data_IF_444501787636
#
_entry.id   IF_444501787636
#
_cell.length_a   1.000
_cell.length_b   1.000
_cell.length_c   1.000
_cell.angle_alpha   90.00
_cell.angle_beta   90.00
_cell.angle_gamma   90.00
#
_symmetry.space_group_name_H-M   'P 1'
#
loop_
_entity.id
_entity.type
_entity.pdbx_description
1 polymer ?
#
# COMPACT_ATOMS: atom_id res chain seq x y z
N UNK A 1 -15.13 -9.96 6.01
CA UNK A 1 -15.24 -8.45 7.07
C UNK A 1 -16.06 -7.95 7.13
N UNK A 2 -16.46 -8.40 8.65
CA UNK A 2 -17.79 -7.78 9.39
C UNK A 2 -16.92 -6.76 10.21
N UNK A 3 -17.03 -5.59 9.52
CA UNK A 3 -16.23 -4.35 10.83
C UNK A 3 -18.02 -3.47 11.02
N UNK A 4 -17.79 -2.73 12.02
CA UNK A 4 -18.65 -1.49 12.48
C UNK A 4 -18.20 -0.57 13.45
N UNK A 5 -19.17 0.40 12.76
CA UNK A 5 -18.56 1.49 13.34
C UNK A 5 -17.01 1.72 13.45
N UNK A 6 -16.58 2.12 12.28
CA UNK A 6 -14.73 2.20 12.23
C UNK A 6 -14.57 2.73 11.05
N UNK A 7 -13.03 3.65 11.34
CA UNK A 7 -13.31 4.68 10.90
C UNK A 7 -11.74 4.63 10.39
N UNK A 8 -10.97 4.84 9.32
CA UNK A 8 -9.33 5.03 8.97
C UNK A 8 -8.72 3.73 9.27
N UNK A 9 -9.37 2.51 8.85
CA UNK A 9 -8.56 1.39 9.43
C UNK A 9 -7.90 0.82 7.84
N UNK A 10 -6.08 0.06 7.87
CA UNK A 10 -6.24 -0.52 7.48
C UNK A 10 -5.05 -1.73 7.63
N UNK A 11 -5.66 -2.67 7.22
CA UNK A 11 -5.74 -4.36 6.91
C UNK A 11 -5.90 -4.90 8.16
N UNK A 12 -7.42 -5.57 8.35
CA UNK A 12 -8.13 -5.43 9.23
C UNK A 12 -8.79 -7.07 9.15
N UNK A 13 -9.60 -7.48 10.63
CA UNK A 13 -9.71 -8.79 11.04
C UNK A 13 -11.19 -9.20 10.83
N UNK A 14 -11.47 -10.43 11.31
CA UNK A 14 -12.33 -11.32 10.86
C UNK A 14 -14.08 -10.14 11.44
N UNK A 15 -13.58 -10.05 12.28
CA UNK A 15 -15.20 -9.18 13.10
C UNK A 15 -14.44 -8.56 14.28
N UNK A 16 -14.62 -7.05 13.48
CA UNK A 16 -14.01 -5.72 14.90
C UNK A 16 -14.81 -4.96 14.57
N UNK A 17 -14.83 -3.81 15.29
CA UNK A 17 -15.78 -2.50 15.70
C UNK A 17 -15.04 -1.56 16.61
N UNK A 18 -15.60 -0.28 16.15
CA UNK A 18 -15.18 0.67 17.10
C UNK A 18 -13.71 1.22 16.91
N UNK A 19 -13.18 1.18 15.74
CA UNK A 19 -11.65 1.53 15.47
C UNK A 19 -11.59 2.69 14.73
N UNK A 20 -10.49 3.58 15.00
CA UNK A 20 -10.21 5.00 13.92
C UNK A 20 -9.04 4.70 14.29
N UNK A 21 -8.28 5.31 13.13
CA UNK A 21 -7.12 5.51 12.59
C UNK A 21 -5.97 4.54 13.20
N UNK A 22 -5.78 3.08 12.71
CA UNK A 22 -4.88 2.06 12.75
C UNK A 22 -5.05 0.68 11.03
N UNK A 23 -3.28 0.81 11.57
CA UNK A 23 -3.11 0.10 10.64
C UNK A 23 -2.04 -1.25 11.48
N UNK A 24 -1.86 -2.73 11.31
CA UNK A 24 -2.65 -3.32 11.40
C UNK A 24 -4.11 -3.63 12.17
N UNK A 25 -5.04 -4.63 12.14
CA UNK A 25 -5.36 -5.04 13.29
C UNK A 25 -6.09 -6.27 12.69
N UNK A 26 -5.98 -7.37 13.33
CA UNK A 26 -6.16 -9.38 12.58
C UNK A 26 -7.29 -9.93 13.70
N UNK A 27 -7.98 -10.76 13.47
CA UNK A 27 -8.71 -11.65 14.19
C UNK A 27 -9.80 -11.12 15.01
N UNK A 28 -10.03 -11.03 16.16
CA UNK A 28 -11.30 -10.10 16.92
C UNK A 28 -10.92 -9.34 17.49
N UNK A 29 -11.45 -7.66 16.96
CA UNK A 29 -10.49 -6.32 17.65
C UNK A 29 -11.78 -5.65 18.14
N UNK A 30 -11.76 -4.68 19.18
CA UNK A 30 -12.64 -3.84 19.71
C UNK A 30 -11.66 -2.34 20.21
N UNK A 31 -12.60 -1.47 20.12
CA UNK A 31 -12.04 -0.22 20.66
C UNK A 31 -10.58 0.06 20.83
N UNK A 32 -9.87 -0.08 19.18
CA UNK A 32 -8.92 -0.04 18.57
C UNK A 32 -8.35 1.21 18.10
N UNK A 33 -7.65 2.22 19.03
CA UNK A 33 -7.86 3.75 18.41
C UNK A 33 -5.73 3.96 18.05
N UNK A 34 -6.16 5.04 16.98
CA UNK A 34 -4.11 5.72 17.13
C UNK A 34 -3.23 4.72 16.95
N UNK A 35 -3.53 3.48 16.31
CA UNK A 35 -2.87 2.25 16.67
C UNK A 35 -2.23 1.34 15.66
N UNK A 36 -0.72 0.58 15.58
CA UNK A 36 -0.12 0.02 14.47
C UNK A 36 -0.53 -1.12 14.88
N UNK A 37 -1.85 -1.55 15.75
CA UNK A 37 -2.69 -2.44 15.73
C UNK A 37 -1.86 -3.80 16.22
N UNK A 38 -2.75 -5.06 16.07
CA UNK A 38 -2.19 -6.44 16.06
C UNK A 38 -3.56 -7.36 16.49
N UNK A 39 -3.32 -8.72 16.71
CA UNK A 39 -4.16 -9.87 16.92
C UNK A 39 -5.12 -10.00 18.06
N UNK A 40 -6.53 -9.67 17.86
CA UNK A 40 -7.75 -9.99 19.14
C UNK A 40 -6.90 -9.13 20.08
N UNK A 41 -6.65 -8.12 19.81
CA UNK A 41 -6.81 -7.02 20.74
C UNK A 41 -7.96 -5.89 21.65
N UNK A 42 -8.36 -5.43 22.41
CA UNK A 42 -9.09 -4.17 22.80
C UNK A 42 -8.89 -3.55 23.85
N UNK A 43 -9.69 -2.26 23.59
CA UNK A 43 -9.20 -1.03 23.91
C UNK A 43 -8.31 -0.85 24.45
N UNK A 44 -7.73 -0.37 23.02
CA UNK A 44 -6.23 -0.38 22.71
C UNK A 44 -5.84 1.58 22.39
N UNK A 45 -4.80 2.31 22.22
CA UNK A 45 -4.52 3.52 22.32
C UNK A 45 -2.97 3.79 22.02
N UNK A 46 -2.82 4.04 20.95
CA UNK A 46 -1.31 4.95 20.17
C UNK A 46 -0.49 3.42 20.77
N UNK A 47 -0.81 1.83 19.82
CA UNK A 47 -0.09 0.79 20.57
C UNK A 47 0.36 0.17 19.37
N UNK A 48 1.50 -0.41 19.27
CA UNK A 48 1.85 -1.31 17.72
C UNK A 48 2.47 -2.66 18.68
N UNK A 49 1.72 -3.68 17.10
CA UNK A 49 1.96 -4.85 17.36
C UNK A 49 1.56 -5.49 18.93
N UNK A 50 0.81 -5.25 19.42
CA UNK A 50 0.27 -5.64 20.49
C UNK A 50 -1.07 -6.80 20.54
N UNK A 51 -0.57 -8.17 21.25
CA UNK A 51 -1.64 -8.99 20.68
C UNK A 51 -2.22 -9.65 22.12
N UNK A 52 -3.26 -10.04 21.68
CA UNK A 52 -4.47 -10.63 22.67
C UNK A 52 -4.20 -10.03 23.82
N UNK A 53 -4.17 -8.38 23.82
CA UNK A 53 -4.16 -7.75 24.89
C UNK A 53 -5.43 -6.79 25.50
N UNK A 54 -5.71 -6.37 26.52
CA UNK A 54 -6.61 -5.20 26.83
C UNK A 54 -6.19 -4.45 27.62
N UNK A 55 -6.83 -2.80 27.41
CA UNK A 55 -6.31 -1.74 28.17
C UNK A 55 -5.06 -1.52 27.81
N UNK A 56 -4.19 -0.98 27.06
CA UNK A 56 -3.22 -0.70 26.71
C UNK A 56 -3.20 0.26 25.87
N UNK A 57 -2.04 1.17 26.71
CA UNK A 57 -1.79 2.84 25.92
C UNK A 57 -0.52 2.68 25.36
N UNK A 58 -0.17 3.58 24.18
CA UNK A 58 1.66 3.81 24.30
C UNK A 58 2.06 2.51 24.04
N UNK A 59 2.26 1.17 23.81
CA UNK A 59 2.33 -0.18 24.61
C UNK A 59 3.06 -0.72 22.74
N UNK A 60 4.29 -1.48 22.77
CA UNK A 60 4.96 -1.74 21.65
C UNK A 60 5.18 -3.28 21.66
N UNK A 61 4.95 -4.40 21.08
CA UNK A 61 5.03 -5.88 21.02
C UNK A 61 4.58 -6.98 22.48
N UNK A 62 3.60 -6.12 22.92
CA UNK A 62 3.17 -6.73 24.24
C UNK A 62 2.13 -8.05 23.74
N UNK A 63 2.09 -9.36 24.52
CA UNK A 63 1.93 -10.23 24.75
C UNK A 63 0.83 -11.17 26.01
N UNK A 64 -0.09 -11.27 25.38
CA UNK A 64 -1.18 -11.16 26.74
C UNK A 64 -1.72 -10.67 28.14
N UNK A 65 -1.39 -9.36 27.85
CA UNK A 65 -0.85 -8.41 28.84
C UNK A 65 -2.45 -7.47 29.11
N UNK A 66 -2.37 -7.09 30.74
CA UNK A 66 -3.48 -6.35 30.35
C UNK A 66 -3.15 -4.99 31.87
N UNK A 67 -3.84 -3.40 31.20
CA UNK A 67 -3.94 -2.24 32.49
C UNK A 67 -1.83 -2.04 32.08
N UNK A 68 -1.61 -1.97 30.64
CA UNK A 68 -0.38 -1.72 30.53
C UNK A 68 -0.22 -0.23 29.54
N UNK A 69 0.81 0.95 30.67
CA UNK A 69 1.15 1.56 29.71
C UNK A 69 2.73 2.07 29.44
N UNK A 70 2.98 2.24 28.27
CA UNK A 70 4.54 2.27 27.82
C UNK A 70 5.57 1.08 27.84
N UNK A 71 4.41 -0.23 27.97
CA UNK A 71 5.43 -1.50 28.30
C UNK A 71 4.79 -1.91 29.77
N UNK A 72 5.15 -1.00 30.30
CA UNK A 72 5.02 -1.49 32.30
C UNK A 72 3.45 -1.46 32.32
N UNK A 73 3.42 -2.31 32.87
CA UNK A 73 1.82 -2.80 33.51
C UNK A 73 2.28 -2.55 34.94
N UNK A 74 1.03 -2.05 35.06
CA UNK A 74 0.17 -1.30 36.55
C UNK A 74 -1.04 -2.54 37.27
N UNK A 75 -1.57 -1.62 38.04
CA UNK A 75 -3.21 -2.36 38.42
C UNK A 75 -3.87 -1.07 38.24
N UNK A 76 -5.19 -2.00 37.68
CA UNK A 76 -6.01 -1.48 37.17
C UNK A 76 -6.82 -0.09 37.86
N UNK A 77 -6.60 0.36 38.77
CA UNK A 77 -6.47 1.62 39.61
C UNK A 77 -5.49 2.31 39.36
N UNK A 78 -4.35 2.20 39.06
CA UNK A 78 -3.25 3.28 38.72
C UNK A 78 -3.68 3.26 37.32
N UNK A 79 -3.87 2.50 36.42
CA UNK A 79 -3.66 2.62 35.38
C UNK A 79 -5.08 3.64 34.44
N UNK A 80 -6.80 3.30 35.09
CA UNK A 80 -8.05 4.46 34.80
C UNK A 80 -7.40 5.89 35.25
N UNK A 81 -6.56 5.98 36.62
CA UNK A 81 -5.96 7.09 37.24
C UNK A 81 -5.03 7.58 36.34
N UNK A 82 -4.31 6.88 35.68
CA UNK A 82 -2.66 7.78 34.61
C UNK A 82 -3.40 7.66 33.37
N UNK A 83 -4.15 6.95 32.54
CA UNK A 83 -4.23 7.51 31.33
C UNK A 83 -5.49 8.81 31.29
N UNK A 84 -5.99 9.18 31.97
CA UNK A 84 -6.45 10.47 31.56
C UNK A 84 -5.82 11.66 32.06
N UNK A 85 -4.80 11.36 32.58
CA UNK A 85 -3.70 12.16 33.00
C UNK A 85 -2.97 12.56 31.74
N UNK A 86 -2.59 11.51 31.25
CA UNK A 86 -1.95 10.80 29.79
C UNK A 86 -2.40 12.07 28.57
N UNK A 87 -3.83 11.51 28.46
CA UNK A 87 -4.15 12.40 27.32
C UNK A 87 -4.59 13.51 27.56
N UNK A 88 -4.86 14.30 28.77
CA UNK A 88 -5.16 15.63 29.32
C UNK A 88 -4.12 16.38 28.79
N UNK A 89 -2.55 15.57 29.07
CA UNK A 89 -1.06 16.28 28.80
C UNK A 89 -0.77 16.47 27.25
N UNK A 90 -1.06 15.41 26.34
CA UNK A 90 -1.04 15.45 25.06
C UNK A 90 -1.89 16.40 24.68
N UNK A 91 -2.52 16.87 25.39
CA UNK A 91 -3.76 18.13 24.78
C UNK A 91 -3.05 19.34 24.83
N UNK A 92 -2.41 19.27 26.40
CA UNK A 92 -1.32 20.68 26.64
C UNK A 92 -0.22 20.76 25.64
N UNK A 93 0.32 19.85 25.62
CA UNK A 93 1.73 19.96 25.15
C UNK A 93 1.82 18.92 23.60
N UNK A 94 1.02 19.31 22.85
CA UNK A 94 1.03 18.23 21.73
C UNK A 94 2.49 18.43 21.30
N UNK A 95 2.76 17.21 20.36
CA UNK A 95 3.59 16.65 19.53
C UNK A 95 3.54 17.62 18.16
N UNK A 96 4.43 18.91 17.91
CA UNK A 96 4.72 19.40 16.40
C UNK A 96 5.79 18.92 15.65
N UNK A 97 5.38 18.30 14.17
CA UNK A 97 6.48 17.73 13.42
C UNK A 97 7.50 19.35 13.01
N UNK A 98 8.61 18.81 12.17
CA UNK A 98 9.31 19.68 11.47
C UNK A 98 8.54 20.39 10.79
N UNK A 99 7.62 20.49 9.72
CA UNK A 99 6.44 21.24 9.39
C UNK A 99 5.52 22.04 10.07
N UNK A 100 5.35 21.99 11.46
CA UNK A 100 4.08 22.37 12.11
C UNK A 100 3.01 21.80 12.30
N UNK A 101 3.19 20.60 11.72
CA UNK A 101 1.45 19.92 12.09
C UNK A 101 2.00 19.56 13.37
N UNK A 102 0.62 19.69 14.16
CA UNK A 102 0.28 19.67 15.87
C UNK A 102 -0.59 18.68 15.56
N UNK A 103 0.33 17.49 16.80
CA UNK A 103 -0.21 16.04 16.95
C UNK A 103 -1.10 16.04 18.30
N UNK A 104 -2.42 15.86 18.60
CA UNK A 104 -2.84 15.99 19.81
C UNK A 104 -2.89 14.50 20.15
N UNK A 105 -3.80 14.66 21.28
CA UNK A 105 -4.68 13.26 21.62
C UNK A 105 -5.63 13.29 20.35
N UNK A 106 -5.91 11.98 19.83
CA UNK A 106 -6.80 11.91 18.88
C UNK A 106 -6.19 12.23 17.29
N UNK A 107 -5.03 11.96 17.48
CA UNK A 107 -4.36 12.28 15.97
C UNK A 107 -3.74 10.70 16.13
N UNK A 108 -3.50 9.86 14.95
CA UNK A 108 -2.26 9.32 14.81
C UNK A 108 -1.27 9.59 14.65
N UNK A 109 -0.17 8.73 14.78
CA UNK A 109 1.59 8.86 14.79
C UNK A 109 2.15 9.78 13.73
N UNK A 110 2.50 10.87 13.97
CA UNK A 110 3.17 11.79 13.42
C UNK A 110 4.38 10.70 11.97
N UNK A 111 4.14 10.92 10.72
CA UNK A 111 4.70 10.45 9.46
C UNK A 111 6.14 10.26 9.93
N UNK A 112 6.69 11.21 10.22
CA UNK A 112 8.31 11.02 10.61
C UNK A 112 8.89 10.45 11.61
N UNK A 113 7.63 10.17 12.80
CA UNK A 113 8.33 8.95 13.82
C UNK A 113 8.11 7.59 13.20
N UNK A 114 7.57 7.28 11.59
CA UNK A 114 7.62 6.04 11.19
C UNK A 114 9.19 5.35 11.12
N UNK A 115 9.13 3.98 11.06
CA UNK A 115 10.19 3.66 10.97
C UNK A 115 10.70 3.21 9.66
N UNK A 116 10.11 3.51 8.59
CA UNK A 116 10.39 2.90 6.90
C UNK A 116 10.50 5.06 6.39
N UNK A 117 10.73 4.94 5.13
CA UNK A 117 10.93 6.39 4.17
C UNK A 117 9.31 6.04 3.74
N UNK A 118 9.10 7.18 3.10
CA UNK A 118 8.20 7.14 2.47
C UNK A 118 8.15 5.93 1.15
N UNK A 119 9.36 6.15 0.66
CA UNK A 119 9.54 5.32 -0.81
C UNK A 119 9.54 3.79 -0.76
N UNK A 120 9.78 3.35 0.60
CA UNK A 120 9.83 2.08 1.38
C UNK A 120 7.86 1.79 2.18
N UNK A 121 7.49 2.66 2.14
CA UNK A 121 5.83 2.06 2.90
C UNK A 121 5.09 1.39 2.17
N UNK A 122 4.18 0.84 2.83
CA UNK A 122 2.99 0.57 1.89
C UNK A 122 2.23 1.01 1.13
N UNK A 123 2.22 2.81 1.42
CA UNK A 123 1.17 3.30 0.44
C UNK A 123 2.09 3.92 -0.78
N UNK A 124 2.86 3.84 -0.85
CA UNK A 124 4.00 4.36 -2.39
C UNK A 124 3.40 3.69 -3.21
N UNK A 125 3.34 2.24 -3.34
CA UNK A 125 2.58 1.68 -4.80
C UNK A 125 1.18 1.86 -5.49
N UNK A 126 0.57 2.49 -4.14
CA UNK A 126 -0.17 3.83 -4.47
C UNK A 126 -0.68 4.83 -5.18
N UNK A 127 0.09 5.26 -4.26
CA UNK A 127 0.20 7.18 -4.34
C UNK A 127 1.97 7.38 -4.13
N UNK A 128 2.55 6.97 -5.84
CA UNK A 128 4.11 6.94 -6.12
C UNK A 128 3.90 8.74 -6.24
N UNK A 129 5.22 8.97 -5.33
CA UNK A 129 5.49 10.61 -5.35
C UNK A 129 7.11 10.64 -5.68
N UNK A 130 7.60 11.98 -6.48
CA UNK A 130 9.12 12.01 -7.06
C UNK A 130 9.38 12.00 -4.98
N UNK A 131 10.69 12.29 -5.08
CA UNK A 131 11.77 12.16 -3.87
C UNK A 131 11.57 13.56 -3.54
N UNK A 132 11.33 14.76 -4.41
CA UNK A 132 11.21 16.25 -3.99
C UNK A 132 9.56 16.43 -3.72
N UNK A 133 8.61 16.00 -4.16
CA UNK A 133 7.42 15.86 -3.55
C UNK A 133 7.60 15.41 -1.71
N UNK A 134 8.16 14.25 -1.65
CA UNK A 134 8.00 13.45 -0.40
C UNK A 134 8.65 14.38 0.28
N UNK A 135 10.61 14.86 -0.12
CA UNK A 135 10.81 16.43 1.08
C UNK A 135 10.33 17.50 1.02
N UNK A 136 9.49 17.62 0.17
CA UNK A 136 8.53 18.79 0.11
C UNK A 136 7.46 18.29 1.81
N UNK A 137 7.04 17.86 1.39
CA UNK A 137 5.89 16.91 2.66
C UNK A 137 6.66 16.96 4.02
N UNK A 138 7.81 16.89 4.19
CA UNK A 138 8.85 16.85 5.21
C UNK A 138 8.34 15.37 5.94
N UNK A 139 8.64 14.29 4.74
CA UNK A 139 8.96 12.80 4.43
C UNK A 139 9.96 12.67 4.59
N UNK A 140 10.45 11.38 4.96
CA UNK A 140 12.16 10.56 4.45
C UNK A 140 11.91 9.96 3.54
N UNK A 141 12.93 10.03 2.61
CA UNK A 141 13.25 9.27 1.21
C UNK A 141 14.38 8.27 1.57
N UNK A 142 14.44 6.47 0.70
CA UNK A 142 15.34 5.98 1.07
C UNK A 142 15.80 6.47 -0.19
N UNK A 143 17.39 6.66 -0.55
CA UNK A 143 18.49 6.67 -1.50
C UNK A 143 18.73 5.18 -1.56
N UNK A 144 18.22 4.24 -3.00
CA UNK A 144 18.70 3.31 -3.40
C UNK A 144 20.21 2.86 -3.40
N UNK A 145 20.32 1.76 -2.65
CA UNK A 145 21.55 1.15 -2.53
C UNK A 145 22.63 1.05 -3.83
N UNK A 146 23.84 1.72 -3.75
CA UNK A 146 24.83 1.35 -4.93
C UNK A 146 24.87 -0.13 -4.81
N UNK A 147 24.50 -1.05 -6.50
CA UNK A 147 24.55 -2.37 -6.16
C UNK A 147 26.03 -2.75 -7.00
N UNK A 148 27.04 -3.63 -6.27
CA UNK A 148 28.42 -3.64 -6.96
C UNK A 148 28.31 -5.27 -7.94
N UNK A 149 27.44 -5.01 -9.45
CA UNK A 149 27.68 -6.28 -9.77
C UNK A 149 27.86 -5.67 -11.85
N UNK A 150 27.92 -6.51 -12.17
CA UNK A 150 28.29 -5.69 -13.94
C UNK A 150 26.95 -6.96 -14.45
N UNK A 151 26.32 -6.01 -15.11
CA UNK A 151 25.29 -6.46 -16.27
C UNK A 151 26.36 -7.62 -17.14
N UNK A 152 25.95 -8.65 -17.46
CA UNK A 152 27.04 -9.28 -18.69
C UNK A 152 26.21 -9.23 -19.91
N UNK A 153 24.15 -9.15 -19.52
CA UNK A 153 23.39 -9.43 -20.62
C UNK A 153 22.79 -8.52 -20.63
N UNK A 154 22.13 -7.47 -21.30
CA UNK A 154 21.20 -6.15 -21.41
C UNK A 154 19.89 -7.04 -21.75
N UNK A 155 18.80 -6.23 -21.30
CA UNK A 155 17.26 -6.99 -21.79
C UNK A 155 16.74 -6.98 -22.80
N UNK A 156 17.80 -5.95 -23.72
CA UNK A 156 17.18 -5.57 -25.08
C UNK A 156 18.24 -7.15 -26.06
N UNK A 157 18.77 -7.65 -25.48
CA UNK A 157 19.42 -9.06 -26.02
C UNK A 157 19.31 -10.39 -25.82
N UNK A 158 18.23 -10.33 -25.42
CA UNK A 158 17.63 -11.71 -24.66
C UNK A 158 17.38 -12.01 -25.82
N UNK A 159 16.46 -13.27 -26.35
CA UNK A 159 15.57 -13.91 -27.35
C UNK A 159 14.05 -13.51 -26.74
N UNK A 160 13.34 -13.30 -28.05
CA UNK A 160 11.95 -12.71 -27.86
C UNK A 160 11.04 -14.20 -27.70
N UNK A 161 11.17 -15.21 -27.92
CA UNK A 161 11.02 -16.67 -27.99
C UNK A 161 11.98 -17.59 -26.71
N UNK A 162 11.18 -18.26 -26.08
CA UNK A 162 10.98 -19.00 -24.89
C UNK A 162 12.20 -19.96 -25.47
N UNK A 163 11.89 -20.61 -26.69
CA UNK A 163 12.62 -22.15 -27.56
C UNK A 163 14.15 -21.66 -27.91
N UNK A 164 14.30 -20.25 -27.92
CA UNK A 164 15.95 -19.84 -28.46
C UNK A 164 16.89 -19.23 -27.22
N UNK A 165 16.57 -19.21 -26.27
CA UNK A 165 17.06 -19.16 -24.90
C UNK A 165 17.52 -20.93 -24.29
N UNK A 166 19.23 -19.97 -24.27
CA UNK A 166 20.11 -21.22 -24.19
C UNK A 166 20.06 -21.51 -22.22
N UNK A 167 20.60 -22.84 -21.85
CA UNK A 167 20.26 -22.80 -20.69
C UNK A 167 21.49 -22.08 -19.74
N UNK A 168 22.57 -21.83 -20.45
CA UNK A 168 23.53 -20.40 -19.65
C UNK A 168 23.20 -19.39 -19.28
N UNK A 169 21.76 -18.90 -19.70
CA UNK A 169 20.95 -17.71 -19.19
C UNK A 169 20.54 -17.83 -17.43
N UNK A 170 20.96 -18.91 -17.03
CA UNK A 170 20.96 -18.87 -15.08
C UNK A 170 22.69 -18.39 -14.54
N UNK A 171 23.70 -17.74 -15.61
CA UNK A 171 24.86 -18.07 -15.17
C UNK A 171 24.49 -16.13 -15.34
N UNK A 172 24.39 -15.79 -16.23
CA UNK A 172 23.73 -14.15 -16.58
C UNK A 172 23.47 -13.70 -15.82
N UNK A 173 23.86 -12.16 -15.28
CA UNK A 173 23.31 -10.95 -15.44
C UNK A 173 22.54 -10.26 -15.99
N UNK A 174 20.78 -10.51 -15.94
CA UNK A 174 20.22 -9.45 -17.11
C UNK A 174 19.79 -8.15 -16.27
N UNK A 175 20.11 -7.40 -17.14
CA UNK A 175 20.24 -6.00 -16.92
C UNK A 175 18.61 -5.80 -17.44
N UNK A 176 18.53 -4.90 -16.25
CA UNK A 176 16.73 -4.40 -16.37
C UNK A 176 16.32 -3.45 -17.74
N UNK A 177 15.56 -3.26 -17.94
CA UNK A 177 14.87 -2.97 -19.58
C UNK A 177 14.82 -1.24 -18.84
N UNK A 178 14.49 -1.07 -17.53
CA UNK A 178 14.77 0.85 -17.15
C UNK A 178 15.86 0.88 -16.31
N UNK A 179 17.03 0.04 -16.69
CA UNK A 179 18.78 0.23 -16.49
C UNK A 179 19.53 0.87 -17.34
N UNK A 180 18.72 0.58 -18.77
CA UNK A 180 19.50 1.31 -20.12
C UNK A 180 19.73 2.21 -19.51
N UNK A 181 19.20 3.24 -18.50
CA UNK A 181 19.81 4.72 -18.12
C UNK A 181 20.97 5.20 -17.71
N UNK A 182 21.91 3.68 -17.57
CA UNK A 182 22.95 3.90 -16.39
C UNK A 182 22.73 3.65 -14.96
N UNK A 183 24.00 3.70 -13.99
CA UNK A 183 23.37 3.18 -12.69
C UNK A 183 23.14 4.31 -11.88
N UNK A 184 21.65 3.74 -11.22
CA UNK A 184 20.92 4.81 -10.67
C UNK A 184 20.07 5.71 -11.73
N UNK A 185 19.68 4.96 -12.74
CA UNK A 185 18.80 5.30 -13.67
C UNK A 185 17.75 6.11 -12.90
N UNK A 186 18.07 7.61 -13.06
CA UNK A 186 16.77 8.68 -12.58
C UNK A 186 15.39 8.30 -12.72
N UNK A 187 15.25 7.91 -13.80
CA UNK A 187 13.84 7.64 -14.57
C UNK A 187 12.64 6.26 -13.88
N UNK A 188 12.97 5.68 -13.37
CA UNK A 188 12.44 4.64 -12.86
C UNK A 188 12.30 4.47 -11.01
N UNK A 189 11.04 5.57 -10.78
CA UNK A 189 10.64 5.07 -9.33
C UNK A 189 9.92 3.76 -8.71
N UNK A 190 10.30 2.69 -9.23
CA UNK A 190 9.43 1.61 -8.80
C UNK A 190 10.51 0.82 -8.22
N UNK A 191 10.88 1.14 -7.22
CA UNK A 191 12.16 0.49 -6.83
C UNK A 191 13.01 -0.44 -7.67
N UNK A 192 13.74 -0.12 -8.40
CA UNK A 192 14.54 -0.74 -9.82
C UNK A 192 16.02 -1.73 -9.35
N UNK A 193 15.47 -2.68 -8.99
CA UNK A 193 16.44 -3.39 -8.47
C UNK A 193 18.17 -3.59 -9.49
N UNK A 194 17.80 -2.70 -10.51
CA UNK A 194 18.57 -2.65 -11.86
C UNK A 194 18.88 -3.82 -12.57
N UNK A 195 19.53 -5.01 -12.24
CA UNK A 195 19.50 -6.26 -12.88
C UNK A 195 19.10 -7.48 -11.99
N UNK A 196 18.46 -8.48 -12.81
CA UNK A 196 18.20 -9.65 -12.08
C UNK A 196 18.90 -10.81 -12.59
N UNK A 197 18.51 -12.21 -12.07
CA UNK A 197 19.08 -13.75 -12.37
C UNK A 197 17.21 -14.56 -12.83
N UNK A 198 18.10 -15.42 -13.69
CA UNK A 198 16.80 -16.30 -13.57
C UNK A 198 17.39 -17.99 -13.04
N UNK A 199 16.73 -18.07 -12.25
CA UNK A 199 16.64 -19.89 -11.98
C UNK A 199 16.53 -20.88 -12.90
N UNK A 200 17.41 -22.04 -12.90
CA UNK A 200 17.34 -22.75 -13.41
C UNK A 200 15.74 -23.40 -13.42
N UNK A 201 14.99 -23.24 -12.07
CA UNK A 201 13.16 -23.83 -11.86
C UNK A 201 12.82 -22.70 -12.34
N UNK A 202 13.35 -21.48 -12.79
CA UNK A 202 12.15 -20.32 -13.06
C UNK A 202 12.20 -20.51 -14.70
N UNK A 203 13.33 -20.53 -15.14
CA UNK A 203 13.83 -21.11 -17.09
C UNK A 203 12.70 -22.38 -17.45
N UNK A 204 12.45 -23.33 -16.48
CA UNK A 204 11.82 -24.40 -16.79
C UNK A 204 10.60 -24.19 -16.44
N UNK A 205 10.14 -23.74 -15.56
CA UNK A 205 8.38 -22.49 -15.54
C UNK A 205 8.22 -22.04 -16.96
N UNK A 206 9.52 -20.44 -17.79
CA UNK A 206 8.96 -20.11 -18.59
C UNK A 206 9.03 -21.18 -19.24
N UNK A 207 9.90 -22.31 -19.76
CA UNK A 207 10.07 -23.29 -21.06
C UNK A 207 8.28 -23.99 -20.97
N UNK A 208 7.85 -24.69 -19.84
CA UNK A 208 6.71 -25.12 -19.49
C UNK A 208 5.37 -24.54 -20.40
N UNK A 209 5.32 -23.40 -19.70
CA UNK A 209 4.51 -22.35 -19.76
C UNK A 209 4.49 -21.18 -21.46
N UNK A 210 5.75 -21.60 -22.05
CA UNK A 210 5.92 -20.99 -23.93
C UNK A 210 5.72 -19.73 -23.16
N UNK A 211 6.43 -19.08 -22.58
CA UNK A 211 6.37 -17.37 -22.21
C UNK A 211 7.97 -16.98 -21.89
N UNK A 212 7.66 -16.16 -22.96
CA UNK A 212 9.10 -15.19 -23.02
C UNK A 212 9.66 -14.93 -21.46
N UNK A 213 11.45 -14.73 -21.22
CA UNK A 213 11.77 -14.15 -20.05
C UNK A 213 11.70 -12.89 -20.06
N UNK A 214 11.90 -12.56 -18.75
CA UNK A 214 11.36 -10.95 -18.52
C UNK A 214 12.04 -9.90 -18.71
N UNK A 215 11.98 -9.06 -19.15
CA UNK A 215 12.81 -7.52 -19.79
C UNK A 215 12.83 -6.62 -18.60
N UNK A 216 12.18 -6.99 -17.39
CA UNK A 216 12.10 -6.06 -16.04
C UNK A 216 12.34 -6.90 -14.97
N UNK A 217 13.25 -6.24 -14.49
CA UNK A 217 13.20 -6.82 -12.62
C UNK A 217 11.96 -7.24 -12.05
N UNK A 218 11.91 -7.99 -11.18
CA UNK A 218 10.58 -8.24 -10.61
C UNK A 218 10.70 -6.87 -9.84
N UNK A 219 10.91 -6.24 -9.60
CA UNK A 219 10.00 -5.22 -8.14
C UNK A 219 9.47 -4.02 -9.43
N UNK A 220 9.94 -3.74 -10.47
CA UNK A 220 9.35 -3.13 -11.69
C UNK A 220 8.20 -3.83 -12.71
N UNK A 221 8.35 -5.39 -13.15
CA UNK A 221 6.87 -6.06 -13.04
C UNK A 221 6.27 -6.03 -12.35
N UNK A 222 6.35 -6.06 -10.85
CA UNK A 222 4.84 -5.72 -9.81
C UNK A 222 4.77 -4.54 -9.90
N UNK A 223 5.29 -3.15 -10.25
CA UNK A 223 5.07 -1.90 -10.55
C UNK A 223 3.98 -1.85 -11.68
N UNK A 224 4.41 -2.52 -12.97
CA UNK A 224 3.33 -2.49 -14.08
C UNK A 224 2.04 -3.16 -13.77
N UNK A 225 1.90 -4.29 -13.17
CA UNK A 225 1.28 -5.03 -12.80
C UNK A 225 0.22 -4.55 -12.10
N UNK A 226 0.69 -3.20 -11.03
CA UNK A 226 -0.02 -2.87 -10.06
C UNK A 226 -0.82 -1.52 -10.59
N UNK A 227 -0.25 -0.66 -11.49
CA UNK A 227 -0.36 -0.18 -12.65
C UNK A 227 -1.88 -0.29 -13.48
N UNK A 228 -2.23 -1.63 -13.42
CA UNK A 228 -3.06 -2.16 -14.10
C UNK A 228 -4.57 -2.25 -12.80
N UNK A 229 -4.26 -1.83 -11.39
CA UNK A 229 -5.72 -1.55 -11.01
C UNK A 229 -6.07 -0.13 -10.77
N UNK A 230 -7.55 -0.46 -10.17
CA UNK A 230 -8.12 0.49 -10.21
C UNK A 230 -7.83 1.44 -8.91
N UNK A 231 -7.58 2.79 -9.12
CA UNK A 231 -7.62 3.67 -7.88
C UNK A 231 -8.26 3.97 -6.84
N UNK A 232 -8.12 3.88 -5.87
CA UNK A 232 -8.94 4.23 -4.51
C UNK A 232 -9.91 5.39 -4.56
N UNK A 233 -9.44 6.24 -5.42
CA UNK A 233 -10.36 7.83 -6.22
C UNK A 233 -11.46 7.30 -6.95
N UNK A 234 -13.05 7.31 -6.54
CA UNK A 234 -14.14 7.71 -6.95
C UNK A 234 -14.27 8.94 -7.41
N UNK A 235 -14.77 8.94 -8.99
CA UNK A 235 -14.79 10.06 -9.71
C UNK A 235 -16.47 10.07 -10.34
N UNK A 236 -17.47 10.89 -9.77
CA UNK A 236 -18.81 10.84 -10.75
C UNK A 236 -18.53 10.67 -12.27
N UNK A 237 -19.51 9.81 -12.71
CA UNK A 237 -19.24 10.20 -14.33
C UNK A 237 -20.97 9.58 -14.97
N UNK A 238 -21.00 10.08 -15.90
CA UNK A 238 -22.34 9.82 -16.80
C UNK A 238 -22.00 8.56 -17.75
N UNK A 239 -22.90 7.78 -18.08
CA UNK A 239 -22.82 6.98 -19.33
C UNK A 239 -22.61 7.68 -20.58
N UNK A 240 -22.06 7.16 -21.04
CA UNK A 240 -21.11 7.24 -22.60
C UNK A 240 -21.88 6.24 -23.52
N UNK A 241 -23.04 5.65 -23.49
CA UNK A 241 -23.72 5.08 -24.53
C UNK A 241 -24.79 5.74 -25.47
N UNK A 242 -24.21 6.01 -26.55
CA UNK A 242 -24.91 6.60 -27.42
C UNK A 242 -25.49 5.13 -28.66
N UNK A 243 -25.93 4.46 -28.06
CA UNK A 243 -26.19 3.10 -29.05
C UNK A 243 -27.93 2.88 -28.83
N UNK A 244 -28.36 2.52 -29.91
CA UNK A 244 -29.70 2.47 -30.40
C UNK A 244 -30.42 1.46 -29.88
N UNK A 245 -31.68 1.43 -29.49
CA UNK A 245 -32.64 0.42 -29.25
C UNK A 245 -32.30 -0.05 -27.68
N UNK A 246 -30.71 0.95 -27.08
CA UNK A 246 -31.36 0.61 -25.38
C UNK A 246 -32.40 1.33 -24.77
N UNK A 247 -32.69 1.24 -23.53
CA UNK A 247 -33.54 2.23 -22.87
C UNK A 247 -33.86 3.10 -22.92
N UNK A 248 -32.55 4.18 -23.31
CA UNK A 248 -32.91 5.48 -23.30
C UNK A 248 -33.06 5.66 -24.50
N UNK A 249 -33.30 5.19 -25.87
CA UNK A 249 -33.80 5.39 -27.22
C UNK A 249 -32.80 6.09 -27.89
N UNK A 250 -32.96 7.13 -29.07
CA UNK A 250 -31.89 7.84 -29.49
C UNK A 250 -30.94 8.93 -28.63
N UNK A 251 -31.55 8.89 -27.42
CA UNK A 251 -30.55 10.17 -26.42
C UNK A 251 -29.77 9.52 -25.50
N UNK A 252 -28.93 10.48 -25.18
CA UNK A 252 -27.54 9.93 -24.40
C UNK A 252 -28.18 9.08 -23.13
N UNK A 253 -27.66 8.26 -22.61
CA UNK A 253 -28.03 7.44 -21.24
C UNK A 253 -28.38 8.99 -20.39
N UNK A 254 -29.16 8.78 -19.44
CA UNK A 254 -29.16 9.60 -18.32
C UNK A 254 -28.46 9.05 -17.04
N UNK A 255 -27.85 7.78 -16.82
CA UNK A 255 -27.44 7.12 -15.80
C UNK A 255 -26.10 7.67 -15.30
N UNK A 256 -25.91 7.85 -13.81
CA UNK A 256 -24.36 8.34 -13.33
C UNK A 256 -24.28 7.32 -12.55
N UNK A 257 -23.18 7.46 -12.46
CA UNK A 257 -22.40 6.41 -11.28
C UNK A 257 -21.16 7.48 -10.89
N UNK A 258 -20.96 6.38 -9.60
CA UNK A 258 -19.07 6.32 -9.35
C UNK A 258 -18.37 5.33 -10.28
N UNK A 259 -17.22 6.02 -10.40
CA UNK A 259 -16.26 4.93 -10.76
C UNK A 259 -14.83 5.44 -10.64
N UNK A 260 -13.92 4.65 -10.97
CA UNK A 260 -12.33 4.75 -10.39
C UNK A 260 -12.15 5.29 -11.54
N UNK A 261 -12.55 5.03 -13.52
CA UNK A 261 -12.14 5.41 -14.22
C UNK A 261 -12.03 6.64 -14.43
N UNK A 262 -10.76 7.41 -14.58
CA UNK A 262 -11.23 9.17 -14.12
C UNK A 262 -11.69 9.91 -15.66
N UNK A 263 -12.07 11.22 -15.67
CA UNK A 263 -12.27 12.05 -16.47
C UNK A 263 -11.73 11.93 -17.66
N UNK A 264 -10.66 11.94 -17.88
CA UNK A 264 -8.92 12.61 -18.88
C UNK A 264 -9.05 10.88 -19.70
N UNK A 265 -9.20 10.29 -19.05
CA UNK A 265 -9.25 8.96 -19.94
C UNK A 265 -9.49 8.97 -20.97
N UNK A 266 -9.21 7.57 -22.08
CA UNK A 266 -10.22 7.72 -23.24
C UNK A 266 -11.09 6.22 -23.07
N UNK A 267 -11.01 5.54 -21.94
CA UNK A 267 -12.15 4.31 -22.21
C UNK A 267 -13.57 4.94 -22.38
N UNK A 268 -14.39 3.96 -22.89
CA UNK A 268 -15.72 4.36 -23.16
C UNK A 268 -16.39 3.47 -21.20
N UNK A 269 -17.34 3.98 -20.86
CA UNK A 269 -18.15 3.86 -19.67
C UNK A 269 -19.14 3.87 -19.82
N UNK A 270 -20.21 2.74 -19.77
CA UNK A 270 -21.11 2.44 -19.89
C UNK A 270 -21.65 1.88 -17.86
N UNK A 271 -23.14 2.44 -18.10
CA UNK A 271 -24.09 1.99 -16.52
C UNK A 271 -23.80 0.67 -17.01
N UNK A 272 -24.35 -0.48 -15.79
CA UNK A 272 -24.85 -1.77 -15.78
C UNK A 272 -25.68 -2.24 -17.06
N UNK A 273 -26.72 -1.37 -17.29
CA UNK A 273 -27.76 -2.24 -17.95
C UNK A 273 -27.43 -1.76 -19.57
N UNK A 274 -26.87 -0.66 -20.09
CA UNK A 274 -26.32 -0.71 -21.31
C UNK A 274 -24.82 -1.48 -21.42
N UNK A 275 -24.39 -1.94 -20.67
CA UNK A 275 -23.26 -2.74 -21.01
C UNK A 275 -23.85 -4.35 -21.36
N UNK A 276 -24.89 -4.28 -20.21
CA UNK A 276 -25.62 -5.83 -20.58
C UNK A 276 -26.24 -5.62 -21.66
N UNK A 277 -27.01 -5.15 -22.25
CA UNK A 277 -27.69 -5.27 -23.76
C UNK A 277 -26.91 -4.59 -24.78
N UNK A 278 -25.52 -4.08 -24.54
CA UNK A 278 -24.65 -4.57 -25.76
C UNK A 278 -23.95 -5.46 -25.75
N UNK A 279 -23.53 -6.18 -25.05
CA UNK A 279 -22.50 -7.38 -24.90
C UNK A 279 -22.92 -8.64 -23.89
N UNK A 280 -23.93 -8.74 -23.29
CA UNK A 280 -24.47 -9.83 -23.14
C UNK A 280 -26.19 -10.60 -23.51
#
# INVERSE_FOLDING_TARGET
>A
MNLKDSWDVSGSGDSAELLYETFAVTGHAARCFFSAGGNNCRETWYSDWAINSSYVFGCVSLKNKQYCILNKQYTKEEYEKLVPAIKKHMDKMPYEDKKGRVYKFGEFFPPELSAYAYNEAFAFPWYPKTKEEVLAEGWRWREPQKRQYQITIPSKDLPDHIRDVKNSITEEIIGCAHAAGQIGSPICNEQCTTAFRITPTELDFYRRMNIALPRLCPNCRSAERLKWRNNFTLWHRNCMCNQRGHFHADKSCPNEFETTFRPEKPEIIYCSDCYKAEYL
#
